data_IF_555498406606
#
_entry.id   IF_555498406606
#
_cell.length_a   1.000
_cell.length_b   1.000
_cell.length_c   1.000
_cell.angle_alpha   90.00
_cell.angle_beta   90.00
_cell.angle_gamma   90.00
#
_symmetry.space_group_name_H-M   'P 1'
#
loop_
_entity.id
_entity.type
_entity.pdbx_description
1 polymer ?
#
# COMPACT_ATOMS: atom_id res chain seq x y z
N UNK A 1 -4.17 16.83 -13.14
CA UNK A 1 -4.02 16.82 -11.35
C UNK A 1 -3.96 15.87 -10.96
N UNK A 2 -4.89 14.63 -11.11
CA UNK A 2 -5.21 13.75 -10.67
C UNK A 2 -3.59 12.63 -10.79
N UNK A 3 -3.46 12.78 -11.75
CA UNK A 3 -2.16 12.09 -12.58
C UNK A 3 -0.94 11.98 -11.62
N UNK A 4 -0.46 13.24 -11.21
CA UNK A 4 0.74 13.25 -10.51
C UNK A 4 0.33 12.84 -8.90
N UNK A 5 -0.68 12.81 -8.38
CA UNK A 5 -1.47 12.26 -7.05
C UNK A 5 -0.89 10.40 -7.42
N UNK A 6 -1.60 10.10 -8.60
CA UNK A 6 -1.18 8.61 -9.12
C UNK A 6 0.19 8.11 -8.66
N UNK A 7 1.48 9.09 -9.20
CA UNK A 7 2.45 8.99 -9.17
C UNK A 7 3.29 8.99 -7.81
N UNK A 8 2.58 10.06 -7.16
CA UNK A 8 3.51 10.41 -5.37
C UNK A 8 2.92 9.36 -4.97
N UNK A 9 1.46 8.62 -4.80
CA UNK A 9 1.48 7.13 -4.10
C UNK A 9 2.07 6.19 -4.56
N UNK A 10 1.98 6.01 -6.21
CA UNK A 10 3.32 4.70 -5.80
C UNK A 10 4.47 5.29 -6.07
N UNK A 11 5.19 6.51 -5.88
CA UNK A 11 6.53 6.02 -4.76
C UNK A 11 6.26 6.41 -3.56
N UNK A 12 5.51 6.24 -3.30
CA UNK A 12 5.04 6.26 -1.71
C UNK A 12 5.65 5.19 -1.22
N UNK A 13 4.82 4.56 -1.90
CA UNK A 13 4.96 2.92 -2.01
C UNK A 13 6.13 2.34 -1.87
N UNK A 14 6.54 2.59 -3.08
CA UNK A 14 8.04 2.53 -3.75
C UNK A 14 8.83 2.79 -2.20
N UNK A 15 9.44 3.44 -1.91
CA UNK A 15 10.03 4.28 -0.70
C UNK A 15 10.02 3.79 0.21
N UNK A 16 8.76 3.12 0.52
CA UNK A 16 7.96 2.17 1.72
C UNK A 16 9.34 0.78 1.87
N UNK A 17 8.89 0.20 0.57
CA UNK A 17 9.50 -1.25 0.54
C UNK A 17 11.13 -0.66 0.54
N UNK A 18 11.81 -0.16 -0.01
CA UNK A 18 12.85 -0.07 -0.29
C UNK A 18 13.80 0.96 1.20
N UNK A 19 13.07 1.15 1.94
CA UNK A 19 13.63 1.75 3.17
C UNK A 19 13.20 0.25 4.34
N UNK A 20 12.49 -0.39 4.14
CA UNK A 20 12.04 -1.30 5.06
C UNK A 20 12.83 -2.41 4.64
N UNK A 21 12.88 -3.22 2.85
CA UNK A 21 13.38 -4.16 3.14
C UNK A 21 14.63 -3.99 1.08
N UNK A 22 15.60 -3.97 1.87
CA UNK A 22 16.49 -3.50 0.78
C UNK A 22 16.39 -4.75 -0.64
N UNK A 23 16.47 -6.13 0.46
CA UNK A 23 16.50 -7.54 -0.09
C UNK A 23 15.03 -7.58 -1.17
N UNK A 24 14.13 -7.57 -0.59
CA UNK A 24 13.11 -7.74 -1.35
C UNK A 24 13.00 -6.30 -2.81
N UNK A 25 13.28 -5.38 -2.32
CA UNK A 25 13.58 -4.13 -3.47
C UNK A 25 14.06 -4.33 -4.66
N UNK A 26 15.59 -5.35 -4.30
CA UNK A 26 16.48 -5.89 -5.37
C UNK A 26 15.75 -6.90 -5.79
N UNK A 27 14.64 -8.04 -5.10
CA UNK A 27 14.49 -8.84 -6.26
C UNK A 27 13.16 -8.65 -6.88
N UNK A 28 12.79 -7.51 -6.71
CA UNK A 28 11.22 -6.84 -7.34
C UNK A 28 12.08 -6.67 -8.75
N UNK A 29 13.18 -5.89 -9.12
CA UNK A 29 13.56 -5.34 -10.13
C UNK A 29 14.58 -6.67 -10.99
N UNK A 30 14.57 -7.86 -10.46
CA UNK A 30 14.70 -8.78 -11.30
C UNK A 30 13.45 -9.67 -11.77
N UNK A 31 12.14 -8.65 -11.68
CA UNK A 31 10.77 -9.06 -12.48
C UNK A 31 10.36 -8.39 -13.44
N UNK A 32 9.92 -8.63 -13.91
CA UNK A 32 9.25 -7.59 -15.54
C UNK A 32 8.67 -6.46 -14.82
N UNK A 33 9.63 -5.36 -15.64
CA UNK A 33 9.10 -3.89 -15.23
C UNK A 33 7.61 -3.85 -15.03
N UNK A 34 7.02 -3.93 -16.22
CA UNK A 34 5.34 -4.16 -15.92
C UNK A 34 4.67 -4.38 -14.79
N UNK A 35 5.16 -5.05 -13.38
CA UNK A 35 4.75 -5.34 -12.26
C UNK A 35 5.29 -4.93 -11.17
N UNK A 36 6.28 -4.00 -11.50
CA UNK A 36 6.73 -3.53 -10.54
C UNK A 36 6.63 -2.50 -9.54
N UNK A 37 5.31 -1.82 -10.10
CA UNK A 37 4.41 -0.66 -9.15
C UNK A 37 3.50 -1.49 -8.59
N UNK A 38 3.09 -2.63 -8.95
CA UNK A 38 1.81 -3.45 -8.75
C UNK A 38 2.42 -3.99 -7.40
N UNK A 39 3.76 -4.40 -7.02
CA UNK A 39 4.42 -5.03 -6.53
C UNK A 39 4.78 -4.16 -5.17
N UNK A 40 4.88 -2.94 -5.53
CA UNK A 40 5.57 -1.96 -4.58
C UNK A 40 4.07 -1.41 -3.88
N UNK A 41 3.31 -1.29 -4.32
CA UNK A 41 1.74 -1.03 -4.23
C UNK A 41 1.46 -2.06 -2.70
N UNK A 42 1.65 -3.17 -3.17
CA UNK A 42 1.02 -4.74 -2.95
C UNK A 42 2.42 -4.53 -1.01
N UNK A 43 3.63 -4.11 -1.80
CA UNK A 43 4.32 -4.54 -0.18
C UNK A 43 3.91 -3.64 0.64
N UNK A 44 3.72 -2.43 0.11
CA UNK A 44 3.60 -0.92 0.64
C UNK A 44 3.07 -0.99 1.89
N UNK A 45 1.42 -1.47 1.38
CA UNK A 45 -0.01 -2.08 1.97
C UNK A 45 0.53 -2.36 3.37
N UNK A 46 1.25 -3.93 2.98
CA UNK A 46 1.31 -4.75 3.90
C UNK A 46 2.51 -4.32 5.18
N UNK A 47 3.23 -4.03 4.46
CA UNK A 47 3.94 -3.27 5.52
C UNK A 47 3.68 -2.07 6.29
N UNK A 48 2.38 -1.10 6.23
CA UNK A 48 1.86 -0.53 6.76
C UNK A 48 1.25 -0.86 7.71
N UNK A 49 0.42 -2.10 7.58
CA UNK A 49 -0.59 -2.77 8.42
C UNK A 49 0.38 -3.48 9.49
N UNK A 50 1.57 -4.03 9.12
CA UNK A 50 2.53 -4.64 10.10
C UNK A 50 2.90 -3.76 10.85
N UNK A 51 3.04 -2.42 10.33
CA UNK A 51 3.63 -1.22 11.39
C UNK A 51 2.75 -1.03 12.26
N UNK A 52 1.58 -1.02 11.93
CA UNK A 52 1.09 -0.93 13.33
C UNK A 52 0.47 -1.80 14.45
N UNK A 53 0.54 -3.27 13.85
CA UNK A 53 0.64 -4.39 14.66
C UNK A 53 1.95 -4.04 15.34
N UNK A 54 3.00 -3.93 14.86
CA UNK A 54 4.73 -4.30 15.51
C UNK A 54 5.03 -3.22 16.82
N UNK A 55 4.55 -1.92 16.06
CA UNK A 55 5.23 -1.02 16.92
C UNK A 55 4.52 0.40 17.66
N UNK A 56 3.03 0.08 16.80
CA UNK A 56 2.10 1.30 18.16
C UNK A 56 1.63 0.91 19.31
N UNK A 57 2.80 0.39 20.42
CA UNK A 57 2.00 -0.49 21.66
C UNK A 57 1.90 0.76 22.44
N UNK A 58 2.01 2.11 22.33
CA UNK A 58 1.99 2.82 23.13
C UNK A 58 0.39 3.63 22.66
N UNK A 59 -0.10 3.44 21.70
CA UNK A 59 -0.98 4.46 21.09
C UNK A 59 -1.96 3.43 20.96
N UNK A 60 -3.34 4.09 20.89
CA UNK A 60 -4.53 3.00 20.44
C UNK A 60 -4.43 1.94 18.82
N UNK A 61 -3.82 0.99 19.47
CA UNK A 61 -3.19 0.55 18.43
C UNK A 61 -4.73 -0.45 17.22
N UNK A 62 -5.48 -0.94 18.19
CA UNK A 62 -6.45 -1.97 18.27
C UNK A 62 -7.57 -1.07 17.11
N UNK A 63 -7.98 0.27 17.52
CA UNK A 63 -8.54 1.18 16.93
C UNK A 63 -8.37 1.46 15.56
N UNK A 64 -6.77 1.84 15.45
CA UNK A 64 -6.11 2.01 15.01
C UNK A 64 -6.10 1.87 13.82
N UNK A 65 -5.63 -0.08 13.46
CA UNK A 65 -6.12 -1.26 13.29
C UNK A 65 -7.16 -1.46 12.07
N UNK A 66 -8.11 -0.95 12.75
CA UNK A 66 -9.63 -1.39 12.68
C UNK A 66 -10.33 -0.38 11.40
N UNK A 67 -9.78 1.06 12.19
CA UNK A 67 -9.84 2.20 11.12
C UNK A 67 -8.84 1.91 9.72
N UNK A 68 -7.93 1.22 9.90
CA UNK A 68 -7.05 1.24 8.25
C UNK A 68 -7.67 0.55 7.66
N UNK A 69 -8.61 -0.87 8.30
CA UNK A 69 -8.95 -1.59 7.61
C UNK A 69 -10.22 -1.04 6.94
N UNK A 70 -10.86 -0.24 7.28
CA UNK A 70 -12.46 0.36 7.07
C UNK A 70 -12.02 1.34 5.98
N UNK A 71 -10.61 2.12 5.91
CA UNK A 71 -10.01 3.13 5.22
C UNK A 71 -9.84 1.97 3.45
N UNK A 72 -9.28 0.96 4.12
CA UNK A 72 -9.13 0.10 2.93
C UNK A 72 -9.86 -0.34 1.95
N UNK A 73 -11.09 -0.59 2.46
CA UNK A 73 -12.18 -1.34 2.02
C UNK A 73 -12.91 0.33 1.04
N UNK A 74 -12.82 1.15 1.89
CA UNK A 74 -13.18 3.01 1.17
C UNK A 74 -12.94 3.00 0.13
N UNK A 75 -11.35 2.69 0.05
CA UNK A 75 -10.29 3.30 -0.79
C UNK A 75 -10.79 2.25 -2.27
N UNK A 76 -10.91 1.21 -2.23
CA UNK A 76 -11.38 0.26 -3.32
C UNK A 76 -12.49 0.49 -3.97
N UNK A 77 -13.41 0.64 -2.88
CA UNK A 77 -15.07 1.15 -3.11
C UNK A 77 -14.93 2.38 -4.46
N UNK A 78 -14.27 3.32 -3.46
CA UNK A 78 -14.46 4.66 -4.19
C UNK A 78 -13.08 5.03 -5.01
N UNK A 79 -11.89 4.07 -5.57
CA UNK A 79 -11.22 3.95 -6.57
C UNK A 79 -10.18 5.46 -6.24
N UNK A 80 -10.50 5.90 -4.84
CA UNK A 80 -9.33 6.83 -4.12
C UNK A 80 -8.56 7.37 -2.73
N UNK A 81 -7.93 7.56 -2.16
CA UNK A 81 -8.21 7.50 -1.24
C UNK A 81 -7.33 8.92 -0.62
N UNK A 82 -7.06 9.65 0.82
CA UNK A 82 -6.11 10.55 0.80
C UNK A 82 -4.93 10.04 1.28
N UNK A 83 -5.33 8.58 2.29
CA UNK A 83 -3.81 8.13 2.16
C UNK A 83 -3.08 7.40 1.33
N UNK A 84 -1.46 7.91 0.63
CA UNK A 84 -0.98 7.47 -0.66
C UNK A 84 -0.86 5.47 -0.85
N UNK A 85 -0.20 5.78 0.40
CA UNK A 85 -0.39 3.82 0.32
C UNK A 85 -1.71 3.14 -0.01
N UNK A 86 -2.62 3.70 0.96
CA UNK A 86 -4.26 3.18 0.04
C UNK A 86 -4.34 3.52 -0.73
N UNK A 87 -4.10 4.50 -1.64
CA UNK A 87 -5.02 4.50 -2.84
C UNK A 87 -3.59 3.95 -4.04
N UNK A 88 -2.27 3.64 -3.92
CA UNK A 88 -1.75 2.96 -4.93
C UNK A 88 -2.01 1.55 -4.44
N UNK A 89 -2.37 0.92 -3.81
CA UNK A 89 -2.82 -0.14 -3.64
C UNK A 89 -4.68 -0.35 -4.05
N UNK A 90 -5.33 0.72 -3.81
CA UNK A 90 -6.88 0.32 -4.61
C UNK A 90 -6.38 0.18 -6.18
N UNK A 91 -5.62 0.86 -6.49
CA UNK A 91 -5.19 1.58 -8.02
C UNK A 91 -4.82 -0.13 -8.63
N UNK A 92 -4.16 -1.18 -7.84
CA UNK A 92 -3.79 -2.25 -8.33
C UNK A 92 -4.96 -3.13 -8.15
N UNK A 93 -5.57 -3.45 -6.51
CA UNK A 93 -6.73 -4.10 -6.16
C UNK A 93 -7.98 -4.05 -7.54
N UNK A 94 -8.06 -2.21 -7.38
CA UNK A 94 -9.14 -2.18 -9.23
C UNK A 94 -9.00 -2.52 -10.44
N UNK A 95 -7.29 -2.65 -10.22
CA UNK A 95 -6.73 -2.97 -11.81
C UNK A 95 -6.68 -4.35 -12.35
N UNK A 96 -6.50 -4.76 -11.21
CA UNK A 96 -6.33 -6.89 -11.25
C UNK A 96 -7.29 -7.66 -10.74
N UNK A 97 -8.45 -6.54 -10.48
CA UNK A 97 -10.00 -7.35 -9.85
C UNK A 97 -9.78 -8.39 -8.67
N UNK A 98 -8.92 -8.15 -8.00
CA UNK A 98 -8.71 -8.88 -6.66
C UNK A 98 -9.53 -8.83 -5.92
N UNK A 99 -9.78 -10.22 -5.43
CA UNK A 99 -10.79 -10.00 -4.00
C UNK A 99 -9.77 -9.88 -2.56
N UNK A 100 -10.43 -8.85 -2.65
CA UNK A 100 -9.70 -8.53 -0.52
C UNK A 100 -10.26 -8.95 0.50
N UNK A 101 -10.02 -10.04 1.44
CA UNK A 101 -10.70 -9.86 2.62
C UNK A 101 -9.75 -9.49 3.58
N UNK A 102 -10.18 -8.56 4.71
CA UNK A 102 -9.12 -8.46 5.79
C UNK A 102 -9.75 -8.63 6.58
#
# INVERSE_FOLDING_TARGET
MINLYHKISKETSKNITQLYSTSFSFGIKLLDKSIHDAIYSIYGFVRLADEIVDSFHDYPKTEMLLEFKDETYKSIERKISVNPVLHSFQMVVNQYSIDIKL
#
